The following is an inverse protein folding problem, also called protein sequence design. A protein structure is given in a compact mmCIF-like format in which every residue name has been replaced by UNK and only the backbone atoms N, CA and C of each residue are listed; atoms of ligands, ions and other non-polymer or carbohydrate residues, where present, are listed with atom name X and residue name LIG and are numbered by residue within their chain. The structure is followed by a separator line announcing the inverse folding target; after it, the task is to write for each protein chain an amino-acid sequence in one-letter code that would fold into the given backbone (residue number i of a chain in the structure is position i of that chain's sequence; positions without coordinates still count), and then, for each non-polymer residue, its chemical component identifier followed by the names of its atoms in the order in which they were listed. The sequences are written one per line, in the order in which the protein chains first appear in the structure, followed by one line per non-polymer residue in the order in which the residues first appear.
data_IF_870892866769
#
_entry.id   IF_870892866769
#
_cell.length_a   1.000
_cell.length_b   1.000
_cell.length_c   1.000
_cell.angle_alpha   90.00
_cell.angle_beta   90.00
_cell.angle_gamma   90.00
#
_symmetry.space_group_name_H-M   'P 1'
#
loop_
_entity.id
_entity.type
_entity.pdbx_description
1 polymer ?
#
# COMPACT_ATOMS: atom_id res chain seq x y z
N UNK A 1 11.14 9.53 -11.71
CA UNK A 1 11.05 8.65 -12.38
C UNK A 1 10.86 7.26 -11.55
N UNK A 2 10.10 5.94 -11.83
CA UNK A 2 10.70 4.82 -11.55
C UNK A 2 11.13 3.94 -11.99
N UNK A 3 12.43 3.58 -10.73
CA UNK A 3 13.03 2.79 -11.33
C UNK A 3 13.12 1.21 -11.25
N UNK A 4 12.35 1.32 -10.10
CA UNK A 4 11.88 -0.77 -10.21
C UNK A 4 11.25 -0.51 -9.08
N UNK A 5 10.85 -2.05 -8.82
CA UNK A 5 9.16 -2.51 -7.74
C UNK A 5 10.27 -3.61 -7.03
N UNK A 6 9.54 -3.93 -6.12
CA UNK A 6 10.21 -5.18 -5.54
C UNK A 6 9.07 -5.70 -4.64
N UNK A 7 8.95 -6.90 -3.84
CA UNK A 7 7.59 -7.19 -2.93
C UNK A 7 8.22 -8.58 -1.86
N UNK A 8 7.54 -8.78 -1.05
CA UNK A 8 7.99 -9.66 0.35
C UNK A 8 7.09 -9.91 0.90
N UNK A 9 6.96 -11.29 0.64
CA UNK A 9 5.73 -11.84 1.50
C UNK A 9 5.73 -12.96 2.25
N UNK A 10 5.57 -13.11 3.83
CA UNK A 10 5.20 -13.83 4.75
C UNK A 10 6.04 -15.38 3.58
N UNK A 11 6.41 -16.26 4.46
CA UNK A 11 6.16 -17.57 4.64
C UNK A 11 4.96 -18.50 4.70
N UNK A 12 4.41 -18.35 5.51
CA UNK A 12 2.86 -19.44 6.15
C UNK A 12 1.81 -18.57 4.92
N UNK A 13 1.12 -19.42 3.68
CA UNK A 13 0.33 -19.06 2.98
C UNK A 13 -0.77 -19.71 3.89
N UNK A 14 -2.03 -19.07 4.10
CA UNK A 14 -3.22 -19.22 5.37
C UNK A 14 -4.72 -18.98 3.86
N UNK A 15 -4.96 -20.14 3.79
CA UNK A 15 -6.05 -20.58 2.94
C UNK A 15 -7.53 -19.98 3.49
N UNK A 16 -8.64 -20.02 3.03
CA UNK A 16 -10.05 -19.86 3.38
C UNK A 16 -10.64 -20.70 4.30
N UNK A 17 -9.91 -22.20 3.64
CA UNK A 17 -10.12 -23.36 4.56
C UNK A 17 -9.53 -23.73 5.70
N UNK A 18 -8.23 -23.20 5.98
CA UNK A 18 -7.56 -22.90 6.93
C UNK A 18 -8.26 -21.96 8.19
N UNK A 19 -8.46 -21.10 7.66
CA UNK A 19 -9.67 -19.60 8.46
C UNK A 19 -10.87 -20.87 9.35
N UNK A 20 -11.47 -21.66 8.30
CA UNK A 20 -12.59 -21.85 8.75
C UNK A 20 -12.90 -23.12 10.22
N UNK A 21 -11.57 -23.56 10.05
CA UNK A 21 -11.30 -24.81 11.27
C UNK A 21 -10.88 -23.83 12.95
N UNK A 22 -11.09 -22.23 12.76
CA UNK A 22 -10.48 -21.24 13.52
C UNK A 22 -11.41 -20.21 14.34
N UNK A 23 -12.63 -19.56 12.87
CA UNK A 23 -13.23 -18.96 13.30
C UNK A 23 -14.47 -19.26 12.25
N UNK A 24 -15.49 -18.86 12.50
CA UNK A 24 -16.91 -19.38 12.24
C UNK A 24 -17.21 -18.47 10.81
N UNK A 25 -16.96 -19.45 9.86
CA UNK A 25 -16.69 -18.95 8.28
C UNK A 25 -17.02 -20.04 7.48
N UNK A 26 -17.10 -19.75 6.32
CA UNK A 26 -16.63 -20.55 5.13
C UNK A 26 -15.69 -19.84 3.71
N UNK A 27 -14.86 -20.93 3.01
CA UNK A 27 -14.50 -20.03 2.04
C UNK A 27 -15.79 -19.70 1.22
N UNK A 28 -16.58 -19.94 0.72
CA UNK A 28 -17.69 -19.56 -0.23
C UNK A 28 -18.23 -17.73 0.33
N UNK A 29 -18.56 -17.97 1.96
CA UNK A 29 -18.52 -16.39 2.23
C UNK A 29 -17.70 -15.48 1.97
N UNK A 30 -16.69 -16.22 2.42
CA UNK A 30 -15.15 -14.99 2.20
C UNK A 30 -15.16 -14.73 0.52
N UNK A 31 -15.09 -15.28 -0.21
CA UNK A 31 -14.74 -14.97 -1.73
C UNK A 31 -16.07 -14.31 -2.23
N UNK A 32 -17.44 -14.48 -1.40
CA UNK A 32 -18.26 -13.95 -2.38
C UNK A 32 -18.32 -12.66 -1.74
N UNK A 33 -18.28 -12.20 -0.29
CA UNK A 33 -18.29 -10.83 -0.07
C UNK A 33 -16.66 -9.83 -0.13
N UNK A 34 -15.79 -10.67 -0.40
CA UNK A 34 -14.48 -9.98 -0.56
C UNK A 34 -13.34 -10.32 -1.53
N UNK A 35 -13.57 -11.28 -2.29
CA UNK A 35 -12.95 -11.84 -3.76
C UNK A 35 -11.64 -12.74 -3.17
N UNK A 36 -11.49 -13.09 -1.63
CA UNK A 36 -10.05 -13.08 -1.00
C UNK A 36 -10.11 -14.41 -1.41
N UNK A 37 -8.95 -15.82 -1.61
CA UNK A 37 -9.09 -16.65 -0.97
C UNK A 37 -7.79 -17.44 -0.55
N UNK A 38 -6.70 -16.71 -0.35
CA UNK A 38 -5.68 -16.65 0.61
C UNK A 38 -5.03 -15.78 1.22
N UNK A 39 -4.37 -15.11 2.03
CA UNK A 39 -3.54 -14.62 2.46
C UNK A 39 -2.15 -14.76 3.18
N UNK A 40 -0.79 -14.26 3.65
CA UNK A 40 0.10 -14.10 3.96
C UNK A 40 -0.11 -13.88 5.73
N UNK A 41 0.93 -14.81 6.46
CA UNK A 41 0.57 -14.06 7.80
C UNK A 41 2.26 -14.14 8.14
N UNK A 42 2.23 -13.57 8.84
CA UNK A 42 4.24 -13.32 9.12
C UNK A 42 4.33 -14.27 10.32
N UNK A 43 5.18 -15.06 10.00
CA UNK A 43 5.54 -16.05 11.62
C UNK A 43 6.33 -15.96 12.23
N UNK A 44 7.03 -16.01 13.03
CA UNK A 44 8.29 -16.21 13.99
C UNK A 44 10.01 -15.54 13.17
N UNK A 45 10.49 -14.57 13.52
CA UNK A 45 11.20 -13.72 13.18
C UNK A 45 10.93 -13.05 11.83
N UNK A 46 9.82 -13.00 11.10
CA UNK A 46 8.96 -12.30 10.64
C UNK A 46 8.25 -10.98 11.04
N UNK A 47 9.02 -9.14 10.88
CA UNK A 47 8.62 -8.34 11.50
C UNK A 47 8.23 -6.96 9.93
N UNK A 48 7.58 -6.45 10.64
CA UNK A 48 7.21 -5.42 9.30
C UNK A 48 8.55 -4.61 8.72
N UNK A 49 9.82 -4.64 9.59
CA UNK A 49 11.10 -4.38 9.03
C UNK A 49 11.68 -4.98 8.20
N UNK A 50 11.88 -6.35 8.70
CA UNK A 50 12.52 -7.50 7.92
C UNK A 50 11.59 -7.85 6.17
N UNK A 51 10.47 -7.57 6.53
CA UNK A 51 9.38 -8.12 4.95
C UNK A 51 10.03 -6.82 4.10
N UNK A 52 10.13 -5.17 4.71
CA UNK A 52 10.42 -4.12 4.05
C UNK A 52 11.96 -4.25 3.79
N UNK A 53 12.63 -4.46 4.15
CA UNK A 53 14.07 -4.62 4.21
C UNK A 53 14.02 -5.94 2.54
N UNK A 54 13.21 -7.05 2.69
CA UNK A 54 13.46 -7.28 2.10
C UNK A 54 12.30 -7.22 0.38
N UNK A 55 11.70 -6.63 0.44
CA UNK A 55 10.84 -6.16 -0.57
C UNK A 55 11.76 -4.83 -0.88
N UNK A 56 12.70 -4.25 -0.39
CA UNK A 56 13.64 -3.02 -0.64
C UNK A 56 14.45 -3.38 -1.72
N UNK A 57 15.29 -4.67 -1.02
CA UNK A 57 16.51 -5.31 -1.74
C UNK A 57 16.14 -5.84 -2.99
N UNK A 58 14.34 -6.69 -3.37
CA UNK A 58 13.95 -6.65 -4.40
C UNK A 58 14.05 -5.59 -5.78
N UNK A 59 13.47 -4.35 -5.03
CA UNK A 59 13.31 -3.72 -5.41
C UNK A 59 14.86 -2.57 -6.29
N UNK A 60 15.60 -2.48 -4.97
CA UNK A 60 17.11 -2.18 -6.00
C UNK A 60 17.76 -2.93 -6.69
N UNK A 61 17.33 -4.23 -6.60
CA UNK A 61 17.37 -5.23 -7.89
C UNK A 61 17.61 -4.87 -9.18
N UNK A 62 16.10 -5.03 -9.23
CA UNK A 62 15.29 -4.72 -10.20
C UNK A 62 15.54 -2.85 -10.84
N UNK A 63 15.76 -2.22 -9.99
CA UNK A 63 16.29 -0.57 -10.36
C UNK A 63 17.95 -0.36 -10.84
N UNK A 64 18.38 -1.24 -10.44
CA UNK A 64 19.95 -1.97 -10.92
C UNK A 64 20.73 -0.71 -10.09
N UNK A 65 20.28 -0.67 -8.92
CA UNK A 65 20.60 0.73 -8.04
C UNK A 65 21.37 0.17 -6.70
N UNK A 66 22.68 0.42 -5.98
CA UNK A 66 23.30 0.07 -4.97
C UNK A 66 22.60 1.02 -4.36
N UNK A 67 22.44 0.03 -2.56
CA UNK A 67 22.12 0.75 -1.53
C UNK A 67 22.59 2.04 -1.16
N UNK A 68 23.92 2.31 -1.88
CA UNK A 68 24.67 3.75 -1.10
C UNK A 68 24.32 4.45 -1.91
N UNK A 69 23.28 4.73 -2.97
CA UNK A 69 23.02 5.54 -3.89
C UNK A 69 21.55 6.02 -3.45
N UNK A 70 21.17 5.27 -2.33
CA UNK A 70 19.49 6.09 -2.02
C UNK A 70 19.94 6.80 -1.00
N UNK A 71 19.30 7.89 -0.89
CA UNK A 71 19.43 9.71 0.10
C UNK A 71 18.21 9.44 0.72
N UNK A 72 17.25 9.16 0.70
CA UNK A 72 15.98 8.92 0.95
C UNK A 72 15.11 7.69 0.90
N UNK A 73 14.57 7.59 2.41
CA UNK A 73 13.79 6.12 2.49
C UNK A 73 12.53 6.63 2.98
N UNK A 74 11.40 6.27 2.52
CA UNK A 74 10.24 6.84 3.42
C UNK A 74 9.38 5.34 3.26
N UNK A 75 8.76 4.78 4.65
CA UNK A 75 8.61 3.70 4.81
C UNK A 75 6.65 4.29 5.13
N UNK A 76 5.70 3.82 4.70
CA UNK A 76 4.63 3.60 5.14
C UNK A 76 4.10 2.44 5.62
N UNK A 77 3.75 2.06 7.12
CA UNK A 77 3.50 1.26 7.88
C UNK A 77 2.38 1.79 9.13
N UNK A 78 1.83 1.25 9.69
CA UNK A 78 0.68 1.44 10.68
C UNK A 78 1.05 0.29 11.94
N UNK A 79 2.14 -0.85 11.25
CA UNK A 79 2.51 -1.88 12.10
C UNK A 79 3.97 -1.82 12.29
N UNK A 80 4.48 -0.87 13.19
CA UNK A 80 6.08 -0.72 13.43
C UNK A 80 6.46 -1.79 14.00
N UNK A 81 7.33 -2.59 14.44
CA UNK A 81 8.24 -3.18 14.70
C UNK A 81 8.25 -2.79 16.58
N UNK A 82 8.90 -1.33 16.57
CA UNK A 82 8.89 -0.55 18.03
C UNK A 82 8.18 0.31 17.83
N UNK A 83 7.71 1.06 18.72
CA UNK A 83 6.89 2.42 18.56
C UNK A 83 8.15 3.31 18.36
N UNK A 84 9.57 3.13 18.72
CA UNK A 84 10.57 4.05 18.10
C UNK A 84 11.96 2.88 18.27
N UNK A 85 12.99 2.75 17.27
CA UNK A 85 13.11 3.69 16.10
C UNK A 85 11.96 3.64 14.90
N UNK A 86 12.07 4.25 13.76
CA UNK A 86 11.23 3.95 12.84
C UNK A 86 11.73 2.65 11.87
N UNK A 87 10.98 2.25 11.27
CA UNK A 87 10.89 0.98 10.33
C UNK A 87 11.93 0.95 9.21
N UNK A 88 11.83 2.39 8.80
CA UNK A 88 12.88 3.14 7.51
C UNK A 88 13.89 3.04 8.28
N UNK A 89 14.21 3.49 9.42
CA UNK A 89 15.92 3.50 9.76
C UNK A 89 16.32 2.31 10.18
N UNK A 90 15.39 1.20 10.96
CA UNK A 90 15.81 0.06 10.73
C UNK A 90 16.23 -0.95 9.41
N UNK A 91 15.49 -0.81 8.02
CA UNK A 91 15.30 -0.80 6.90
C UNK A 91 16.84 -0.37 6.51
N UNK A 92 16.68 0.85 6.16
CA UNK A 92 18.07 1.64 6.70
C UNK A 92 19.34 0.48 7.28
N UNK A 93 18.87 0.06 8.47
CA UNK A 93 20.52 -0.59 8.29
C UNK A 93 20.78 -2.09 8.37
N UNK A 94 19.53 -2.53 7.90
CA UNK A 94 19.50 -3.86 7.04
C UNK A 94 20.46 -4.04 5.60
N UNK A 95 20.30 -2.60 5.31
CA UNK A 95 20.54 -2.52 4.02
C UNK A 95 21.99 -1.99 3.90
N UNK A 96 22.47 -1.90 4.75
CA UNK A 96 24.03 -1.08 4.61
C UNK A 96 23.62 0.28 4.69
N UNK A 97 22.99 1.04 4.21
CA UNK A 97 22.94 2.76 3.95
C UNK A 97 23.37 3.46 4.97
N UNK A 98 24.64 4.72 5.22
CA UNK A 98 24.43 5.10 6.09
C UNK A 98 24.75 6.82 5.88
N UNK A 99 24.20 6.85 4.88
CA UNK A 99 23.47 8.05 5.03
C UNK A 99 21.99 8.73 4.35
N UNK A 100 22.06 9.30 3.95
CA UNK A 100 20.81 9.78 3.60
C UNK A 100 19.08 10.05 4.95
N UNK A 101 18.40 10.06 4.63
CA UNK A 101 17.12 10.62 5.41
C UNK A 101 16.63 8.79 5.39
N UNK A 102 15.81 8.64 6.88
CA UNK A 102 15.10 7.57 6.76
C UNK A 102 13.91 8.05 7.90
N UNK A 103 12.85 7.98 7.67
CA UNK A 103 11.68 8.16 8.63
C UNK A 103 10.07 7.10 7.67
N UNK A 104 9.13 6.79 8.94
CA UNK A 104 8.25 6.25 8.76
C UNK A 104 7.15 7.57 8.41
N UNK A 105 5.89 6.96 7.78
CA UNK A 105 4.62 7.93 7.46
C UNK A 105 3.74 7.18 7.93
N UNK A 106 2.65 7.39 8.23
CA UNK A 106 1.08 6.67 8.83
C UNK A 106 0.33 7.70 8.53
N UNK A 107 -0.56 6.67 6.99
CA UNK A 107 -1.69 6.92 6.83
C UNK A 107 -2.37 5.63 6.22
N UNK A 108 -2.52 4.70 7.41
CA UNK A 108 -2.74 3.69 6.87
C UNK A 108 -2.89 3.01 5.63
N UNK A 109 -4.00 2.51 5.28
CA UNK A 109 -4.32 1.52 3.64
C UNK A 109 -3.85 2.88 2.63
N UNK A 110 -3.61 4.58 2.60
CA UNK A 110 -3.47 5.19 2.16
C UNK A 110 -1.87 5.59 2.23
N UNK A 111 -1.02 5.23 3.38
CA UNK A 111 -0.04 5.16 3.58
C UNK A 111 1.33 5.19 2.32
N UNK A 112 1.21 4.60 1.55
CA UNK A 112 1.87 4.36 0.42
C UNK A 112 1.61 5.64 -0.68
N UNK A 113 0.34 5.52 -1.08
CA UNK A 113 0.14 6.79 -2.12
C UNK A 113 0.93 8.39 -1.13
N UNK A 114 0.68 8.41 -0.17
CA UNK A 114 1.24 9.56 0.74
C UNK A 114 2.87 9.81 0.60
N UNK A 115 3.53 8.05 1.01
CA UNK A 115 5.18 8.32 0.74
C UNK A 115 5.19 8.27 -0.49
N UNK A 116 4.84 7.70 -1.65
CA UNK A 116 5.14 8.28 -2.97
C UNK A 116 4.88 9.98 -3.28
N UNK A 117 3.79 10.52 -3.00
CA UNK A 117 3.75 11.90 -2.98
C UNK A 117 5.16 13.01 -2.14
N UNK A 118 5.18 12.38 -0.72
CA UNK A 118 6.04 13.20 0.04
C UNK A 118 7.24 12.59 -0.76
N UNK A 119 7.89 11.79 -1.09
CA UNK A 119 9.04 11.35 -1.86
C UNK A 119 9.23 12.02 -3.20
N UNK A 120 8.21 12.06 -3.57
CA UNK A 120 7.96 13.27 -5.30
C UNK A 120 8.65 14.61 -4.76
N UNK A 121 8.04 14.96 -3.49
CA UNK A 121 8.55 16.52 -3.33
C UNK A 121 10.00 16.91 -3.16
N UNK A 122 10.11 15.96 -2.29
CA UNK A 122 12.06 15.94 -1.94
C UNK A 122 12.56 15.71 -3.11
N UNK A 123 12.09 15.28 -4.21
CA UNK A 123 12.91 14.80 -4.94
C UNK A 123 12.82 16.13 -6.06
N UNK A 124 11.41 16.65 -6.47
CA UNK A 124 11.68 17.79 -7.18
C UNK A 124 12.10 19.06 -6.48
N UNK A 125 12.15 19.12 -5.18
CA UNK A 125 13.09 20.18 -5.05
C UNK A 125 14.66 19.88 -5.14
N UNK A 126 15.17 18.95 -5.60
CA UNK A 126 16.43 18.81 -5.83
C UNK A 126 17.40 18.66 -4.68
N UNK A 127 16.73 18.49 -2.94
CA UNK A 127 16.89 18.15 -1.84
C UNK A 127 18.04 16.60 -1.74
N UNK A 128 16.93 15.91 -2.60
CA UNK A 128 17.21 14.33 -2.60
C UNK A 128 17.24 14.48 -4.06
N UNK A 129 18.12 12.66 -4.42
CA UNK A 129 18.16 12.21 -6.27
C UNK A 129 17.48 10.72 -6.10
N UNK A 130 17.70 10.00 -4.83
CA UNK A 130 17.04 8.84 -4.86
C UNK A 130 16.28 8.30 -3.79
N UNK A 131 14.95 8.15 -4.25
CA UNK A 131 14.49 7.46 -2.76
C UNK A 131 13.67 6.36 -2.88
N UNK A 132 13.76 5.42 -1.85
CA UNK A 132 12.96 4.17 -1.48
C UNK A 132 11.78 4.21 -1.15
N UNK A 133 10.63 4.16 -1.66
CA UNK A 133 9.22 4.42 -1.21
C UNK A 133 8.99 2.70 -0.59
N UNK A 134 8.46 2.74 0.38
CA UNK A 134 8.52 1.45 1.20
C UNK A 134 7.15 0.97 1.69
N UNK A 135 6.02 0.35 1.22
CA UNK A 135 4.68 0.11 2.19
C UNK A 135 5.14 -1.58 2.85
N UNK A 136 5.27 -1.32 4.14
CA UNK A 136 5.15 -2.69 4.56
C UNK A 136 4.29 -3.13 5.93
N UNK A 137 3.34 -4.06 6.77
CA UNK A 137 2.54 -4.81 7.27
C UNK A 137 2.88 -5.60 7.84
N UNK A 138 2.50 -5.92 9.07
CA UNK A 138 1.89 -7.01 9.65
C UNK A 138 0.53 -7.10 10.32
N UNK A 139 -0.37 -6.88 9.54
CA UNK A 139 -1.47 -6.33 10.28
C UNK A 139 -2.07 -7.66 11.16
N UNK A 140 -1.81 -9.12 10.76
CA UNK A 140 -2.23 -9.79 11.45
C UNK A 140 -1.95 -9.67 12.91
N UNK A 141 -1.17 -8.95 13.59
CA UNK A 141 -0.32 -8.90 14.54
C UNK A 141 -1.28 -7.46 15.55
N UNK A 142 -2.13 -7.10 15.27
CA UNK A 142 -3.66 -6.77 15.63
C UNK A 142 -4.97 -6.93 15.36
N UNK A 143 -4.57 -8.28 14.71
CA UNK A 143 -6.40 -8.65 14.34
C UNK A 143 -6.89 -9.11 15.78
N UNK A 144 -8.22 -8.80 16.00
CA UNK A 144 -8.96 -9.49 16.68
C UNK A 144 -9.59 -11.24 16.42
N UNK A 145 -8.94 -12.09 16.42
CA UNK A 145 -9.18 -13.05 15.56
C UNK A 145 -10.35 -13.90 16.00
N UNK A 146 -11.18 -13.27 17.18
CA UNK A 146 -12.73 -13.97 17.61
C UNK A 146 -13.78 -12.88 16.52
N UNK A 147 -13.18 -11.72 15.87
CA UNK A 147 -14.03 -11.21 15.00
C UNK A 147 -13.69 -11.19 13.23
N UNK A 148 -14.66 -12.18 13.26
CA UNK A 148 -14.87 -12.71 11.75
C UNK A 148 -14.73 -11.78 10.81
N UNK A 149 -15.38 -10.42 11.23
CA UNK A 149 -15.63 -9.86 10.15
C UNK A 149 -14.92 -8.74 9.39
N UNK A 150 -13.40 -8.76 9.95
CA UNK A 150 -11.95 -8.31 10.35
C UNK A 150 -11.12 -9.68 9.84
N UNK A 151 -10.96 -10.38 10.46
CA UNK A 151 -10.06 -11.24 10.87
C UNK A 151 -9.64 -12.05 9.38
N UNK A 152 -11.03 -12.10 8.62
CA UNK A 152 -10.91 -12.73 7.35
C UNK A 152 -10.26 -11.94 6.21
N UNK A 153 -10.34 -10.38 6.59
CA UNK A 153 -10.37 -9.42 5.24
C UNK A 153 -8.27 -9.10 5.23
N UNK A 154 -7.56 -9.42 6.51
CA UNK A 154 -6.42 -8.66 6.24
C UNK A 154 -5.28 -9.93 5.80
N UNK A 155 -3.88 -9.02 5.41
CA UNK A 155 -2.81 -9.96 5.36
C UNK A 155 -1.67 -9.46 5.41
N UNK A 156 0.04 -9.90 5.50
CA UNK A 156 0.73 -9.01 6.13
C UNK A 156 1.73 -9.20 4.64
N UNK A 157 2.50 -8.18 4.88
CA UNK A 157 3.79 -8.05 3.68
C UNK A 157 4.16 -7.09 3.62
N UNK A 158 4.98 -6.70 2.14
CA UNK A 158 5.63 -5.13 1.78
C UNK A 158 5.89 -5.62 0.39
N UNK A 159 5.87 -4.51 -0.06
CA UNK A 159 5.94 -3.83 -1.29
C UNK A 159 7.36 -2.58 -1.14
N UNK A 160 7.89 -2.31 -2.31
CA UNK A 160 9.25 -1.18 -2.26
C UNK A 160 9.63 -0.64 -3.78
N UNK A 161 8.96 0.89 -3.91
CA UNK A 161 9.42 0.90 -5.55
C UNK A 161 10.60 2.19 -5.31
N UNK A 162 11.70 2.57 -6.06
CA UNK A 162 12.79 3.35 -6.34
C UNK A 162 12.45 4.17 -6.97
N UNK A 163 12.32 5.74 -6.59
CA UNK A 163 12.42 6.70 -7.15
C UNK A 163 13.47 7.34 -7.53
N UNK A 164 13.98 8.10 -8.84
CA UNK A 164 15.19 8.68 -9.47
C UNK A 164 14.77 9.97 -9.66
N UNK A 165 15.25 11.29 -9.05
CA UNK A 165 14.70 12.32 -9.92
C UNK A 165 15.64 12.73 -11.00
N UNK A 166 15.13 13.49 -12.31
CA UNK A 166 15.32 13.78 -13.65
C UNK A 166 14.70 15.10 -13.95
N UNK A 167 16.16 15.56 -14.56
CA UNK A 167 16.31 17.17 -14.72
C UNK A 167 15.01 17.27 -15.73
N UNK A 168 14.49 16.79 -16.96
CA UNK A 168 13.71 17.29 -17.77
C UNK A 168 13.18 15.53 -18.36
N UNK A 169 12.33 14.89 -17.86
CA UNK A 169 11.06 13.79 -18.19
C UNK A 169 9.92 14.23 -17.89
N UNK A 170 8.99 13.60 -18.76
CA UNK A 170 7.98 13.08 -19.47
C UNK A 170 7.32 12.26 -18.68
N UNK A 171 8.07 11.31 -17.52
CA UNK A 171 7.85 10.31 -16.64
C UNK A 171 7.87 10.87 -15.51
N UNK A 172 7.28 9.69 -14.13
CA UNK A 172 7.65 9.94 -13.20
C UNK A 172 6.14 10.39 -12.33
N UNK A 173 6.12 10.59 -11.60
CA UNK A 173 4.88 11.37 -10.90
C UNK A 173 4.29 12.14 -11.23
N UNK A 174 3.35 12.24 -12.12
CA UNK A 174 2.75 13.81 -12.61
C UNK A 174 1.71 14.67 -12.18
N UNK A 175 1.03 14.13 -11.33
CA UNK A 175 0.45 14.46 -10.25
C UNK A 175 -0.20 13.65 -8.84
N UNK A 176 0.24 13.98 -7.27
CA UNK A 176 -0.60 13.71 -6.50
C UNK A 176 -1.39 14.12 -5.94
N UNK A 177 -2.96 13.60 -5.43
CA UNK A 177 -3.90 14.26 -4.33
C UNK A 177 -4.01 13.87 -3.47
N UNK A 178 -3.97 14.11 -1.94
CA UNK A 178 -3.86 13.91 -0.74
C UNK A 178 -4.84 14.81 -0.10
N UNK A 179 -6.24 13.80 0.81
CA UNK A 179 -7.30 14.45 1.68
C UNK A 179 -6.96 13.64 2.77
N UNK A 180 -7.52 14.32 3.83
CA UNK A 180 -8.02 13.92 5.23
C UNK A 180 -9.12 14.57 6.17
N UNK A 181 -9.85 13.60 6.55
CA UNK A 181 -11.15 13.85 7.20
C UNK A 181 -11.36 13.18 9.25
N UNK A 182 -10.64 14.03 9.98
CA UNK A 182 -10.51 13.06 11.15
C UNK A 182 -11.76 13.17 11.69
N UNK A 183 -12.82 13.58 11.21
CA UNK A 183 -14.21 13.57 11.79
C UNK A 183 -14.87 11.69 11.60
N UNK A 184 -14.04 11.14 10.77
CA UNK A 184 -14.50 9.71 10.49
C UNK A 184 -13.47 8.56 11.41
N UNK A 185 -12.68 9.34 12.43
CA UNK A 185 -11.84 8.28 13.14
C UNK A 185 -12.06 7.31 13.75
N UNK A 186 -13.40 7.52 14.36
CA UNK A 186 -14.33 5.87 14.93
C UNK A 186 -14.34 5.29 13.79
N UNK A 187 -14.63 5.01 12.56
CA UNK A 187 -14.94 4.14 11.59
C UNK A 187 -14.37 3.43 11.17
N UNK A 188 -12.66 3.36 11.46
CA UNK A 188 -11.73 2.52 10.56
C UNK A 188 -10.68 2.44 12.29
N UNK A 189 -10.28 1.70 13.14
CA UNK A 189 -9.28 2.21 13.51
C UNK A 189 -8.51 1.65 14.61
N UNK A 190 -7.41 1.51 15.38
CA UNK A 190 -7.04 0.59 16.16
C UNK A 190 -7.30 0.95 17.69
N UNK A 191 -7.63 0.15 19.04
CA UNK A 191 -8.61 0.44 20.14
C UNK A 191 -7.16 0.18 21.40
N UNK A 192 -5.96 0.53 20.81
CA UNK A 192 -4.82 0.89 21.44
C UNK A 192 -3.92 1.71 21.53
N UNK A 193 -2.78 2.15 22.15
CA UNK A 193 -1.74 2.75 21.52
C UNK A 193 -1.05 3.04 22.88
N UNK A 194 0.55 3.76 23.19
CA UNK A 194 0.80 3.73 23.84
C UNK A 194 0.76 4.99 24.76
N UNK A 195 0.27 5.57 24.16
CA UNK A 195 -0.42 7.23 24.78
C UNK A 195 -1.56 6.52 25.74
N UNK A 196 -2.44 5.75 25.46
CA UNK A 196 -3.82 5.44 26.21
C UNK A 196 -4.24 4.19 26.89
N UNK A 197 -3.42 3.25 26.17
CA UNK A 197 -3.80 1.98 26.78
C UNK A 197 -2.76 1.28 27.18
N UNK A 198 -1.45 1.84 26.72
CA UNK A 198 -0.20 0.99 26.82
C UNK A 198 0.08 -0.37 26.10
N UNK A 199 -0.91 -0.52 25.03
CA UNK A 199 -0.84 -2.08 24.26
C UNK A 199 -1.25 -2.31 22.25
N UNK A 200 -0.70 -2.95 22.20
CA UNK A 200 -1.22 -2.41 20.49
C UNK A 200 -2.13 -2.55 20.39
N UNK A 201 -3.65 -2.88 20.99
CA UNK A 201 -4.92 -2.80 20.51
C UNK A 201 -5.33 -3.71 19.62
N UNK A 202 -6.71 -3.47 19.09
CA UNK A 202 -7.45 -4.36 17.95
C UNK A 202 -7.89 -3.59 17.40
N UNK A 203 -7.60 -3.98 15.82
CA UNK A 203 -8.54 -3.35 14.42
C UNK A 203 -10.03 -3.10 15.10
N UNK A 204 -10.82 -2.25 14.35
CA UNK A 204 -11.97 -1.93 14.73
C UNK A 204 -12.74 -1.58 13.22
N UNK A 205 -13.48 -1.47 12.94
CA UNK A 205 -14.31 -1.40 11.50
C UNK A 205 -15.57 -1.17 11.32
N UNK A 206 -16.41 -0.10 10.83
CA UNK A 206 -17.65 -0.16 10.50
C UNK A 206 -17.75 0.02 8.49
N UNK A 207 -17.63 -1.38 8.69
CA UNK A 207 -17.05 -1.95 6.97
C UNK A 207 -18.33 -1.41 6.43
N UNK A 208 -19.78 -1.18 6.78
CA UNK A 208 -20.37 -0.60 5.37
C UNK A 208 -20.04 1.14 5.39
N UNK A 209 -19.99 1.64 6.47
CA UNK A 209 -18.95 2.96 6.12
C UNK A 209 -18.22 3.42 5.79
N UNK A 210 -17.29 2.20 5.69
CA UNK A 210 -16.04 2.28 5.06
C UNK A 210 -15.97 2.33 3.84
N UNK A 211 -16.86 1.47 3.29
CA UNK A 211 -17.35 0.91 1.84
C UNK A 211 -18.04 2.02 0.92
N UNK A 212 -18.84 2.58 1.47
CA UNK A 212 -19.65 4.12 1.55
C UNK A 212 -18.77 5.54 1.04
N UNK A 213 -17.84 5.41 1.92
CA UNK A 213 -17.17 6.46 2.19
C UNK A 213 -15.94 6.30 1.19
N UNK A 214 -15.45 5.19 0.49
CA UNK A 214 -14.34 5.01 0.44
C UNK A 214 -14.41 4.96 -1.38
N UNK A 215 -15.76 4.82 -2.09
CA UNK A 215 -16.13 4.21 -3.41
C UNK A 215 -16.79 5.70 -3.45
N UNK A 216 -16.94 6.98 -2.50
CA UNK A 216 -17.13 8.53 -2.79
C UNK A 216 -16.29 8.95 -3.07
N UNK A 217 -15.08 8.87 -2.10
CA UNK A 217 -14.02 10.08 -2.03
C UNK A 217 -12.59 9.64 -2.65
N UNK A 218 -12.56 8.60 -3.02
CA UNK A 218 -11.55 7.71 -4.20
C UNK A 218 -11.73 8.54 -5.45
N UNK A 219 -13.08 8.13 -5.88
CA UNK A 219 -13.27 8.72 -7.52
C UNK A 219 -13.10 10.10 -7.50
N UNK A 220 -13.09 11.09 -6.27
CA UNK A 220 -13.30 12.61 -6.54
C UNK A 220 -11.83 12.89 -6.58
N UNK A 221 -11.04 12.29 -5.60
CA UNK A 221 -9.42 12.73 -5.70
C UNK A 221 -8.82 11.59 -7.04
N UNK A 222 -9.34 11.25 -7.85
CA UNK A 222 -8.92 11.00 -9.32
C UNK A 222 -9.32 11.88 -10.38
N UNK A 223 -10.73 11.91 -10.38
CA UNK A 223 -11.29 13.15 -10.89
C UNK A 223 -10.46 14.12 -10.62
N UNK A 224 -9.76 14.37 -9.56
CA UNK A 224 -9.06 15.51 -9.28
C UNK A 224 -8.04 15.58 -10.02
N UNK A 225 -7.07 14.52 -9.83
CA UNK A 225 -5.83 14.10 -10.61
C UNK A 225 -6.16 14.27 -12.12
N UNK A 226 -7.08 13.74 -12.78
CA UNK A 226 -7.36 14.13 -14.02
C UNK A 226 -7.72 15.31 -14.67
N UNK A 227 -8.24 16.48 -13.79
CA UNK A 227 -8.80 17.63 -13.99
C UNK A 227 -7.19 18.58 -14.28
N UNK A 228 -6.44 18.21 -13.27
CA UNK A 228 -5.24 18.94 -12.87
C UNK A 228 -3.99 18.57 -14.12
N UNK A 229 -4.37 17.46 -14.98
CA UNK A 229 -3.37 16.69 -15.62
C UNK A 229 -4.14 16.65 -17.27
N UNK A 230 -4.53 17.24 -17.37
CA UNK A 230 -6.16 16.94 -18.90
C UNK A 230 -6.28 15.65 -18.95
N UNK A 231 -5.54 14.86 -18.42
CA UNK A 231 -6.02 13.28 -19.06
C UNK A 231 -7.44 12.88 -18.50
N UNK A 232 -7.72 11.29 -18.53
CA UNK A 232 -8.89 11.03 -18.68
C UNK A 232 -8.78 9.38 -18.34
N UNK A 233 -9.73 9.00 -18.08
CA UNK A 233 -9.93 7.26 -17.90
C UNK A 233 -9.31 6.42 -18.47
N UNK A 234 -9.36 7.05 -19.66
CA UNK A 234 -9.58 6.65 -21.48
C UNK A 234 -8.04 6.23 -21.23
N UNK A 235 -7.34 7.77 -21.35
CA UNK A 235 -5.77 7.43 -21.29
C UNK A 235 -5.10 6.63 -19.83
N UNK A 236 -5.35 5.98 -19.28
CA UNK A 236 -4.83 5.16 -18.48
C UNK A 236 -4.86 3.89 -18.56
N UNK A 237 -3.71 3.07 -18.89
CA UNK A 237 -2.85 2.05 -19.49
C UNK A 237 -3.30 1.06 -18.17
N UNK A 238 -2.95 1.32 -16.65
CA UNK A 238 -3.14 1.11 -15.59
C UNK A 238 -3.83 1.50 -14.57
N UNK A 239 -4.87 0.99 -13.45
CA UNK A 239 -5.39 1.27 -12.45
C UNK A 239 -4.81 0.20 -11.15
N UNK A 240 -4.35 0.59 -10.33
CA UNK A 240 -3.71 0.07 -9.64
C UNK A 240 -3.90 0.58 -8.21
N UNK A 241 -5.71 0.24 -7.93
CA UNK A 241 -5.59 0.46 -6.53
C UNK A 241 -5.13 -0.42 -5.17
N UNK A 242 -6.18 0.40 -3.78
CA UNK A 242 -5.59 0.36 -2.65
C UNK A 242 -6.31 -1.84 -2.87
N UNK A 243 -5.82 -2.67 -2.55
CA UNK A 243 -6.17 -4.40 -2.75
C UNK A 243 -7.19 -4.50 -1.03
N UNK A 244 -8.27 -3.26 -1.10
CA UNK A 244 -9.21 -3.84 0.19
C UNK A 244 -10.14 -4.91 0.14
N UNK A 245 -10.01 -4.96 -0.97
CA UNK A 245 -11.81 -5.68 -1.17
C UNK A 245 -12.38 -5.74 -2.18
N UNK A 246 -12.59 -6.47 -3.33
CA UNK A 246 -13.05 -7.00 -4.58
C UNK A 246 -13.92 -5.61 -5.01
N UNK A 247 -15.02 -5.98 -4.23
CA UNK A 247 -16.06 -5.20 -4.50
C UNK A 247 -15.82 -3.73 -4.65
N UNK A 248 -14.88 -2.84 -3.48
CA UNK A 248 -14.48 -1.55 -3.72
C UNK A 248 -13.99 -1.66 -4.65
N UNK A 249 -13.17 -2.12 -5.27
CA UNK A 249 -12.09 -1.77 -6.32
C UNK A 249 -12.84 -2.05 -7.74
N UNK A 250 -13.84 -2.84 -7.90
CA UNK A 250 -14.80 -2.90 -8.88
C UNK A 250 -15.34 -1.57 -9.29
N UNK A 251 -16.13 -1.31 -8.29
CA UNK A 251 -16.88 -0.32 -7.98
C UNK A 251 -16.39 1.32 -8.02
N UNK A 252 -14.91 1.00 -7.67
CA UNK A 252 -14.26 2.47 -7.51
C UNK A 252 -14.07 2.83 -9.55
N UNK A 253 -13.51 1.46 -9.98
CA UNK A 253 -13.48 1.06 -11.39
C UNK A 253 -14.42 1.52 -12.32
N UNK A 254 -15.83 1.06 -12.14
CA UNK A 254 -16.96 1.34 -12.61
C UNK A 254 -17.50 2.69 -12.79
N UNK A 255 -17.19 3.25 -11.66
CA UNK A 255 -17.67 4.58 -11.58
C UNK A 255 -16.88 5.39 -12.07
N UNK A 256 -15.72 5.31 -12.21
CA UNK A 256 -15.14 6.18 -13.19
C UNK A 256 -14.77 5.74 -14.64
N UNK A 257 -15.15 4.77 -15.33
CA UNK A 257 -15.29 3.94 -16.48
C UNK A 257 -14.40 3.37 -17.06
N UNK A 258 -13.46 2.94 -15.82
CA UNK A 258 -12.10 2.36 -16.10
C UNK A 258 -12.32 0.91 -16.67
N UNK A 259 -12.18 0.58 -18.25
CA UNK A 259 -12.40 -0.90 -18.53
C UNK A 259 -11.48 -1.89 -17.32
N UNK A 260 -12.50 -3.20 -16.88
CA UNK A 260 -12.04 -4.23 -15.79
C UNK A 260 -10.53 -4.47 -16.28
N UNK A 261 -10.15 -4.73 -17.51
CA UNK A 261 -8.97 -5.39 -18.22
C UNK A 261 -7.79 -4.36 -17.75
N UNK A 262 -8.28 -3.45 -17.66
CA UNK A 262 -7.30 -2.23 -17.17
C UNK A 262 -6.76 -2.54 -15.41
N UNK A 263 -7.48 -2.78 -14.59
CA UNK A 263 -7.30 -3.16 -13.33
C UNK A 263 -6.61 -3.87 -13.00
N UNK A 264 -6.04 -3.70 -11.87
CA UNK A 264 -5.04 -4.83 -11.17
C UNK A 264 -5.22 -5.56 -10.42
N UNK A 265 -5.36 -6.65 -10.02
CA UNK A 265 -6.25 -7.01 -8.75
C UNK A 265 -5.47 -8.71 -8.66
N UNK A 266 -4.87 -8.46 -7.19
CA UNK A 266 -3.79 -9.18 -6.36
C UNK A 266 -4.77 -9.46 -5.08
N UNK A 267 -5.71 -8.58 -4.68
CA UNK A 267 -6.46 -8.90 -3.12
C UNK A 267 -6.77 -10.68 -3.44
N UNK A 268 -7.16 -11.16 -4.42
CA UNK A 268 -7.31 -12.82 -4.26
C UNK A 268 -6.52 -13.51 -3.21
N UNK A 269 -5.32 -13.26 -3.51
CA UNK A 269 -4.00 -13.96 -3.36
C UNK A 269 -3.52 -13.33 -2.03
N UNK A 270 -3.65 -11.94 -1.69
CA UNK A 270 -2.92 -11.44 -0.62
C UNK A 270 -3.61 -10.89 0.16
N UNK A 271 -4.89 -11.04 0.08
CA UNK A 271 -5.53 -10.20 1.12
C UNK A 271 -5.47 -8.26 1.17
N UNK A 272 -5.83 -8.22 2.22
CA UNK A 272 -5.50 -6.55 2.11
C UNK A 272 -4.61 -6.39 3.31
N UNK A 273 -3.32 -6.15 2.22
CA UNK A 273 -2.12 -5.82 3.43
C UNK A 273 -1.53 -3.99 3.46
N UNK A 274 -2.54 -3.68 3.46
CA UNK A 274 -2.97 -2.23 3.99
C UNK A 274 -2.31 -1.50 3.36
N UNK A 275 -1.17 -0.93 3.36
CA UNK A 275 0.02 -0.08 2.87
C UNK A 275 0.77 -0.66 1.75
N UNK A 276 0.65 -2.12 2.12
CA UNK A 276 1.68 -3.09 1.35
C UNK A 276 0.75 -3.23 -0.18
N UNK A 277 -0.29 -2.97 0.15
CA UNK A 277 -1.17 -3.78 -1.17
C UNK A 277 -1.16 -3.28 -2.54
N UNK A 278 -0.59 -1.65 -2.80
CA UNK A 278 -0.34 -1.18 -4.00
C UNK A 278 1.07 -1.59 -4.64
N UNK A 279 2.16 -1.07 -3.58
CA UNK A 279 3.74 -1.89 -3.81
C UNK A 279 3.40 -3.66 -4.61
N UNK A 280 2.66 -4.36 -3.55
CA UNK A 280 2.81 -5.55 -3.81
C UNK A 280 2.01 -5.62 -5.23
N UNK A 281 0.96 -5.43 -5.65
CA UNK A 281 0.47 -5.30 -6.78
C UNK A 281 0.66 -4.20 -7.91
N UNK A 282 1.63 -3.93 -7.94
CA UNK A 282 2.72 -3.03 -8.71
C UNK A 282 4.05 -4.10 -9.28
N UNK A 283 3.98 -4.79 -7.79
CA UNK A 283 5.42 -5.99 -8.28
C UNK A 283 4.66 -7.10 -9.09
N UNK A 284 3.92 -7.68 -8.64
CA UNK A 284 3.45 -8.32 -9.67
C UNK A 284 2.62 -8.27 -10.78
N UNK A 285 2.04 -7.00 -11.43
CA UNK A 285 2.24 -6.26 -12.71
C UNK A 285 3.32 -5.45 -13.25
N UNK A 286 4.29 -5.71 -12.46
CA UNK A 286 5.84 -5.74 -13.58
C UNK A 286 5.92 -6.94 -14.01
N UNK A 287 5.77 -7.86 -12.87
CA UNK A 287 6.68 -9.31 -13.05
C UNK A 287 6.24 -9.80 -14.45
N UNK A 288 4.88 -9.54 -14.69
CA UNK A 288 3.85 -10.36 -15.31
C UNK A 288 4.02 -9.69 -16.96
N UNK A 289 4.66 -8.48 -16.71
CA UNK A 289 4.65 -7.76 -18.22
C UNK A 289 3.41 -6.67 -18.48
N UNK A 290 2.75 -6.51 -17.30
CA UNK A 290 1.41 -5.84 -17.20
C UNK A 290 1.71 -4.43 -17.80
N UNK A 291 2.55 -4.19 -16.55
CA UNK A 291 3.16 -2.54 -16.46
C UNK A 291 4.24 -2.58 -17.15
N UNK A 292 4.69 -1.37 -17.93
CA UNK A 292 5.72 -1.05 -18.93
C UNK A 292 6.12 0.10 -18.57
N UNK A 293 7.32 0.41 -19.17
CA UNK A 293 8.06 2.27 -19.26
C UNK A 293 7.13 2.64 -20.11
N UNK A 294 6.73 4.13 -19.85
CA UNK A 294 5.90 4.78 -20.58
C UNK A 294 4.27 4.29 -20.02
N UNK A 295 3.82 3.92 -19.73
CA UNK A 295 2.76 3.13 -19.03
C UNK A 295 2.02 4.45 -18.47
N UNK A 296 0.77 4.51 -18.38
CA UNK A 296 0.06 5.55 -17.30
C UNK A 296 -0.41 4.92 -16.11
N UNK A 297 -0.12 5.17 -15.14
CA UNK A 297 -0.36 4.33 -14.02
C UNK A 297 -1.17 5.24 -13.12
N UNK A 298 -2.89 4.72 -12.91
CA UNK A 298 -3.41 5.86 -11.14
C UNK A 298 -3.32 4.43 -10.29
N UNK A 299 -2.67 4.79 -9.44
CA UNK A 299 -2.83 4.53 -7.82
C UNK A 299 -3.13 5.20 -7.14
N UNK A 300 -4.43 4.48 -6.34
CA UNK A 300 -5.57 4.94 -5.48
C UNK A 300 -4.91 4.41 -4.06
N UNK A 301 -5.44 4.94 -3.01
CA UNK A 301 -6.06 4.76 -1.60
C UNK A 301 -6.75 5.13 -0.34
N UNK A 302 -7.46 4.06 0.07
CA UNK A 302 -7.88 4.91 1.44
C UNK A 302 -7.89 4.40 3.02
N UNK A 303 -6.92 4.70 3.84
CA UNK A 303 -6.97 4.26 4.99
C UNK A 303 -7.65 5.08 6.63
N UNK A 304 -7.41 4.27 7.30
CA UNK A 304 -8.43 5.28 8.60
C UNK A 304 -7.95 6.58 8.83
N UNK A 305 -9.07 7.22 9.10
CA UNK A 305 -8.87 8.38 9.67
C UNK A 305 -9.89 9.18 9.41
N UNK A 306 -10.43 9.42 8.56
CA UNK A 306 -9.95 9.00 6.94
C UNK A 306 -8.88 9.44 6.19
N UNK A 307 -8.07 9.00 5.74
CA UNK A 307 -7.13 9.45 4.55
C UNK A 307 -7.32 8.96 3.62
N UNK A 308 -6.86 9.64 2.48
CA UNK A 308 -7.27 8.97 0.67
C UNK A 308 -6.43 9.83 -0.36
N UNK A 309 -5.98 9.49 -0.94
CA UNK A 309 -5.18 10.01 -2.02
C UNK A 309 -5.30 9.07 -3.30
N UNK A 310 -4.72 9.49 -4.35
CA UNK A 310 -4.52 9.10 -5.87
C UNK A 310 -3.07 9.74 -6.15
N UNK A 311 -2.46 8.89 -6.85
CA UNK A 311 -1.60 9.63 -7.73
C UNK A 311 -1.32 8.92 -9.53
N UNK A 312 -1.22 9.81 -9.83
CA UNK A 312 -0.77 9.18 -11.67
C UNK A 312 0.61 9.51 -12.08
N UNK A 313 1.14 8.72 -12.62
CA UNK A 313 2.54 8.39 -12.99
C UNK A 313 2.47 7.93 -14.29
N UNK A 314 3.50 8.36 -14.86
CA UNK A 314 3.93 7.59 -16.17
C UNK A 314 4.79 7.08 -15.85
N UNK A 315 4.63 5.34 -16.22
CA UNK A 315 5.72 4.54 -15.54
C UNK A 315 7.09 4.82 -16.01
#
# INVERSE_FOLDING_TARGET
MVKGVGSALPRRCVTNRELEREVETSDEWIVQRTGITQRYIAGEGETTSSLGAAAARAALERAQCRPEEIDLIICATSTPDLTFPSVATMIQADLGITGGVAFDVQAVCAGFVFAVATADKFLASGSHKRALVIGAETFSRIMDWNDRTTCVLFGDGAGAMVLEAQEESDRGVLVSKLRSDGRHRSKLYVDGGPSTTGTAGHLRMEGKEVFRFAVGQVTDVMTDAFAETGLTADDLDWFVPHQANQRIIDASAQKLGIAPEKVVKTVQWHGNTSAASIPLALSVACDDGRIKPGDLVMIEAIGGGFAWGAALIRW
#
